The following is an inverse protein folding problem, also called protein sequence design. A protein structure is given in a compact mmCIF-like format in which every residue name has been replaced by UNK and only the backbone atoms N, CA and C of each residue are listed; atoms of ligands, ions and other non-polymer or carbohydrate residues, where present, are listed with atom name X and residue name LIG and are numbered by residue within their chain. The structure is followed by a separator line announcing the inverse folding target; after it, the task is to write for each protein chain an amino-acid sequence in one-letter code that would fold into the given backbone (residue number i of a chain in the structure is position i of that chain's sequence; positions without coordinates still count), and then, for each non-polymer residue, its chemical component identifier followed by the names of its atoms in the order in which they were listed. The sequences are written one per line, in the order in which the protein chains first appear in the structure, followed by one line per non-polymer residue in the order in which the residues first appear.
data_IF_613773852837
#
_entry.id   IF_613773852837
#
_cell.length_a   1.000
_cell.length_b   1.000
_cell.length_c   1.000
_cell.angle_alpha   90.00
_cell.angle_beta   90.00
_cell.angle_gamma   90.00
#
_symmetry.space_group_name_H-M   'P 1'
#
loop_
_entity.id
_entity.type
_entity.pdbx_description
1 polymer ?
#
# COMPACT_ATOMS: atom_id res chain seq x y z
N UNK A 1 25.20 -17.48 -12.75
CA UNK A 1 25.00 -16.24 -13.14
C UNK A 1 24.59 -15.50 -11.41
N UNK A 2 25.40 -14.83 -11.34
CA UNK A 2 25.41 -13.84 -9.79
C UNK A 2 24.14 -12.29 -10.26
N UNK A 3 22.60 -12.78 -9.73
CA UNK A 3 21.48 -11.90 -9.67
C UNK A 3 22.20 -10.54 -10.03
N UNK A 4 21.74 -9.63 -10.84
CA UNK A 4 22.05 -8.22 -11.13
C UNK A 4 21.06 -7.32 -10.31
N UNK A 5 21.03 -7.17 -8.88
CA UNK A 5 19.76 -6.62 -8.15
C UNK A 5 19.71 -5.01 -8.54
N UNK A 6 20.64 -4.97 -8.91
CA UNK A 6 20.62 -3.27 -9.17
C UNK A 6 19.92 -3.11 -10.35
N UNK A 7 20.09 -3.49 -11.25
CA UNK A 7 18.93 -3.42 -13.16
C UNK A 7 17.63 -3.81 -12.89
N UNK A 8 17.73 -5.28 -11.94
CA UNK A 8 16.35 -5.20 -11.29
C UNK A 8 15.39 -4.42 -10.53
N UNK A 9 16.23 -4.06 -9.48
CA UNK A 9 15.47 -2.47 -8.86
C UNK A 9 15.23 -1.51 -9.37
N UNK A 10 15.91 -1.17 -10.27
CA UNK A 10 15.89 0.07 -11.22
C UNK A 10 14.45 -0.08 -11.87
N UNK A 11 13.93 -1.27 -12.42
CA UNK A 11 12.91 -1.55 -12.96
C UNK A 11 11.61 -1.97 -12.24
N UNK A 12 11.93 -2.00 -11.02
CA UNK A 12 10.82 -2.90 -10.00
C UNK A 12 10.66 -1.72 -8.85
N UNK A 13 11.60 -0.79 -8.63
CA UNK A 13 11.33 0.09 -7.35
C UNK A 13 10.13 1.02 -7.12
N UNK A 14 9.46 1.16 -6.58
CA UNK A 14 8.43 1.99 -6.61
C UNK A 14 8.50 3.32 -5.30
N UNK A 15 7.72 4.21 -5.21
CA UNK A 15 7.66 5.31 -4.09
C UNK A 15 5.96 5.47 -4.09
N UNK A 16 5.66 5.33 -2.53
CA UNK A 16 4.64 5.87 -2.47
C UNK A 16 4.53 7.37 -1.91
N UNK A 17 3.68 8.21 -2.69
CA UNK A 17 3.00 9.68 -2.38
C UNK A 17 2.84 9.76 -1.13
N UNK A 18 2.42 8.55 -0.27
CA UNK A 18 2.45 8.73 1.15
C UNK A 18 3.27 9.91 1.85
N UNK A 19 4.55 9.87 1.18
CA UNK A 19 5.90 10.58 1.86
C UNK A 19 5.87 11.78 1.59
N UNK A 20 4.95 12.50 0.74
CA UNK A 20 5.16 13.44 0.12
C UNK A 20 3.96 14.66 1.12
N UNK A 21 4.61 15.74 2.18
CA UNK A 21 3.99 16.62 2.77
C UNK A 21 2.84 17.48 1.67
N UNK A 22 1.28 17.42 2.15
CA UNK A 22 0.94 18.39 1.79
C UNK A 22 0.44 20.35 1.43
N UNK A 23 1.72 20.13 2.18
CA UNK A 23 2.11 22.07 2.02
C UNK A 23 3.44 22.03 1.02
N UNK A 24 4.27 20.96 0.38
CA UNK A 24 5.04 21.23 -0.34
C UNK A 24 4.53 20.66 -2.11
N UNK A 25 4.88 22.01 -2.82
CA UNK A 25 4.20 21.33 -4.18
C UNK A 25 4.45 20.19 -4.69
N UNK A 26 3.75 19.47 -5.17
CA UNK A 26 3.65 17.86 -5.46
C UNK A 26 4.24 17.87 -6.65
N UNK A 27 4.68 18.76 -7.41
CA UNK A 27 5.59 18.99 -8.67
C UNK A 27 7.36 18.61 -8.44
N UNK A 28 7.47 18.92 -6.97
CA UNK A 28 8.38 18.53 -6.37
C UNK A 28 8.43 17.07 -5.91
N UNK A 29 7.74 16.36 -5.79
CA UNK A 29 7.81 14.72 -5.56
C UNK A 29 8.24 14.41 -6.79
N UNK A 30 7.64 14.61 -8.02
CA UNK A 30 7.63 14.12 -9.11
C UNK A 30 9.13 14.20 -9.91
N UNK A 31 9.70 15.68 -9.45
CA UNK A 31 11.07 15.80 -9.93
C UNK A 31 12.35 15.30 -9.42
N UNK A 32 11.65 14.96 -8.03
CA UNK A 32 12.61 14.45 -7.28
C UNK A 32 12.66 12.87 -7.32
N UNK A 33 11.45 11.81 -7.74
CA UNK A 33 11.70 10.62 -8.16
C UNK A 33 12.38 10.67 -9.85
N UNK A 34 12.26 11.30 -10.18
CA UNK A 34 12.99 11.40 -11.57
C UNK A 34 14.92 11.76 -11.14
N UNK A 35 14.90 12.72 -10.72
CA UNK A 35 16.09 12.80 -9.76
C UNK A 35 16.84 11.52 -9.67
N UNK A 36 16.14 10.79 -8.93
CA UNK A 36 16.78 9.42 -8.31
C UNK A 36 16.55 8.45 -9.12
N UNK A 37 16.16 8.97 -10.66
CA UNK A 37 15.84 7.83 -11.15
C UNK A 37 15.13 6.19 -10.94
N UNK A 38 13.92 7.02 -10.17
CA UNK A 38 12.60 5.90 -10.13
C UNK A 38 11.65 6.27 -11.11
N UNK A 39 11.16 5.29 -11.69
CA UNK A 39 10.25 5.09 -12.70
C UNK A 39 8.78 4.50 -12.30
N UNK A 40 8.75 4.35 -11.08
CA UNK A 40 7.16 3.60 -10.65
C UNK A 40 6.94 4.28 -9.24
N UNK A 41 5.51 4.62 -8.97
CA UNK A 41 5.21 5.45 -8.22
C UNK A 41 4.04 5.10 -7.94
N UNK A 42 3.42 4.92 -6.60
CA UNK A 42 2.44 4.42 -5.79
C UNK A 42 1.53 5.91 -5.86
N UNK A 43 0.07 5.87 -6.16
CA UNK A 43 -0.14 7.22 -5.69
C UNK A 43 -1.67 7.37 -4.88
N UNK A 44 -1.52 8.65 -3.54
CA UNK A 44 -3.09 8.49 -2.78
C UNK A 44 -3.86 9.65 -3.68
N UNK A 45 -4.78 9.03 -3.00
CA UNK A 45 -5.94 9.83 -3.75
C UNK A 45 -6.23 11.48 -3.33
N UNK A 46 -5.58 12.04 -2.30
CA UNK A 46 -5.49 13.37 -2.25
C UNK A 46 -4.35 13.97 -2.85
N UNK A 47 -3.18 13.12 -3.14
CA UNK A 47 -1.65 13.68 -3.93
C UNK A 47 -2.43 13.81 -4.85
N UNK A 48 -3.43 12.77 -5.79
CA UNK A 48 -3.90 12.77 -7.24
C UNK A 48 -4.69 14.40 -7.44
N UNK A 49 -5.51 14.90 -6.34
CA UNK A 49 -6.47 15.81 -6.41
C UNK A 49 -5.83 17.05 -6.34
N UNK A 50 -4.60 16.93 -5.53
CA UNK A 50 -3.58 18.23 -5.59
C UNK A 50 -3.25 18.84 -6.72
N UNK A 51 -2.58 17.54 -6.86
CA UNK A 51 -1.56 17.80 -8.64
C UNK A 51 -2.26 18.10 -9.48
N UNK A 52 -4.07 17.56 -9.68
CA UNK A 52 -4.95 17.44 -10.69
C UNK A 52 -4.27 16.16 -11.64
N UNK A 53 -5.56 15.72 -11.80
CA UNK A 53 -5.57 14.10 -12.37
C UNK A 53 -5.24 14.65 -13.72
N UNK A 54 -5.41 15.64 -14.74
CA UNK A 54 -5.03 15.59 -15.84
C UNK A 54 -3.68 15.77 -16.32
N UNK A 55 -3.26 16.84 -15.76
CA UNK A 55 -2.21 17.63 -15.15
C UNK A 55 -1.08 16.25 -15.32
N UNK A 56 -1.22 15.44 -13.79
CA UNK A 56 -0.34 14.52 -13.56
C UNK A 56 -0.17 13.41 -14.41
N UNK A 57 -1.52 13.06 -15.14
CA UNK A 57 -1.64 11.98 -16.23
C UNK A 57 -0.58 12.58 -17.50
N UNK A 58 -0.93 13.82 -17.50
CA UNK A 58 0.38 14.01 -18.90
C UNK A 58 2.12 13.97 -18.57
N UNK A 59 2.18 14.72 -17.15
CA UNK A 59 3.68 14.51 -16.27
C UNK A 59 3.94 13.46 -16.70
N UNK A 60 3.42 12.40 -15.82
CA UNK A 60 3.59 10.66 -16.05
C UNK A 60 4.17 9.97 -17.37
N UNK A 61 2.98 10.29 -18.32
CA UNK A 61 3.42 10.07 -19.29
C UNK A 61 4.76 10.19 -19.97
N UNK A 62 4.77 11.82 -20.00
CA UNK A 62 5.60 12.46 -20.55
C UNK A 62 7.63 12.05 -20.03
N UNK A 63 7.19 11.53 -18.64
CA UNK A 63 8.57 11.05 -17.96
C UNK A 63 8.68 9.83 -17.99
N UNK A 64 7.20 9.15 -19.00
CA UNK A 64 7.19 7.26 -18.89
C UNK A 64 7.59 6.92 -17.06
N UNK A 65 6.88 7.63 -16.39
CA UNK A 65 6.50 6.91 -14.98
C UNK A 65 5.26 6.16 -14.93
N UNK A 66 5.54 4.88 -14.51
CA UNK A 66 4.43 4.23 -14.32
C UNK A 66 3.70 4.25 -12.60
N UNK A 67 2.68 3.75 -13.04
CA UNK A 67 1.45 3.96 -11.97
C UNK A 67 1.53 2.44 -11.30
N UNK A 68 2.12 2.25 -9.82
CA UNK A 68 2.08 0.66 -9.46
C UNK A 68 0.49 0.21 -8.87
N UNK A 69 0.43 1.61 -7.79
CA UNK A 69 -1.02 1.35 -7.06
C UNK A 69 -1.63 2.75 -6.74
N UNK A 70 -2.98 2.69 -6.49
CA UNK A 70 -3.42 4.17 -6.02
C UNK A 70 -4.03 3.35 -5.11
N UNK A 71 -3.99 4.39 -3.84
CA UNK A 71 -4.27 3.85 -2.35
C UNK A 71 -5.71 5.23 -2.18
N UNK A 72 -6.49 4.52 -1.47
CA UNK A 72 -7.52 3.27 -1.61
C UNK A 72 -8.92 3.24 -1.51
N UNK A 73 -9.66 2.19 -2.26
CA UNK A 73 -10.69 1.81 -1.86
C UNK A 73 -11.52 0.82 -0.90
N UNK A 74 -12.71 1.08 -0.57
CA UNK A 74 -12.99 -0.26 0.87
C UNK A 74 -13.34 0.72 1.23
N UNK A 75 -13.28 0.48 2.97
CA UNK A 75 -13.44 1.15 4.16
C UNK A 75 -14.95 1.18 4.33
N UNK A 76 -15.03 -0.25 4.01
CA UNK A 76 -17.00 -0.22 4.62
C UNK A 76 -17.58 0.07 5.18
N UNK A 77 -16.92 -0.07 6.52
CA UNK A 77 -17.80 0.32 7.83
C UNK A 77 -17.39 2.28 7.61
N UNK A 78 -17.59 2.70 6.96
CA UNK A 78 -16.90 4.58 6.90
C UNK A 78 -18.17 4.79 5.96
N UNK A 79 -18.83 5.44 5.90
CA UNK A 79 -19.72 5.85 5.12
C UNK A 79 -18.89 6.76 3.84
N UNK A 80 -17.89 7.66 4.24
CA UNK A 80 -17.56 8.94 3.17
C UNK A 80 -16.47 8.10 2.43
N UNK A 81 -15.87 7.37 2.85
CA UNK A 81 -14.59 6.54 2.12
C UNK A 81 -15.50 5.58 1.03
N UNK A 82 -16.99 5.10 1.02
CA UNK A 82 -17.71 4.62 0.28
C UNK A 82 -17.80 5.48 -0.95
N UNK A 83 -18.50 6.63 -0.76
CA UNK A 83 -18.48 7.78 -1.74
C UNK A 83 -17.65 7.82 -2.89
N UNK A 84 -16.67 7.65 -2.28
CA UNK A 84 -15.23 8.12 -3.31
C UNK A 84 -14.71 6.64 -4.50
N UNK A 85 -15.57 5.53 -4.16
CA UNK A 85 -15.16 5.04 -4.88
C UNK A 85 -15.08 4.51 -6.80
N UNK A 86 -16.43 5.52 -7.01
CA UNK A 86 -16.27 5.73 -8.40
C UNK A 86 -14.82 6.50 -8.18
N UNK A 87 -14.77 7.40 -8.15
CA UNK A 87 -14.16 8.52 -8.14
C UNK A 87 -12.33 7.86 -8.51
N UNK A 88 -12.35 7.69 -7.70
CA UNK A 88 -10.93 6.52 -7.45
C UNK A 88 -10.93 5.47 -8.98
N UNK A 89 -11.96 4.69 -9.16
CA UNK A 89 -12.24 4.05 -10.26
C UNK A 89 -11.70 4.86 -12.08
N UNK A 90 -12.69 6.26 -11.72
CA UNK A 90 -12.29 6.90 -12.57
C UNK A 90 -10.74 7.32 -13.06
N UNK A 91 -10.49 7.81 -12.17
CA UNK A 91 -8.72 7.99 -12.14
C UNK A 91 -7.87 6.68 -12.58
N UNK A 92 -8.47 5.59 -11.99
CA UNK A 92 -7.50 4.19 -12.45
C UNK A 92 -7.73 4.11 -13.90
N UNK A 93 -8.92 3.89 -14.43
CA UNK A 93 -9.25 4.45 -16.18
C UNK A 93 -8.31 5.10 -16.97
N UNK A 94 -7.81 6.44 -15.79
CA UNK A 94 -6.98 7.45 -16.78
C UNK A 94 -5.74 7.37 -16.54
N UNK A 95 -5.17 7.14 -15.19
CA UNK A 95 -3.84 6.52 -14.99
C UNK A 95 -3.33 5.06 -15.26
N UNK A 96 -4.01 4.36 -15.17
CA UNK A 96 -4.00 2.71 -15.39
C UNK A 96 -2.91 1.78 -14.70
N UNK A 97 -3.11 2.22 -13.49
CA UNK A 97 -2.26 1.56 -11.90
C UNK A 97 -2.30 -0.06 -12.18
N UNK A 98 -1.07 -0.59 -12.03
CA UNK A 98 -0.88 -2.28 -11.77
C UNK A 98 -2.07 -2.78 -10.82
N UNK A 99 -2.18 -1.95 -9.85
CA UNK A 99 -3.56 -2.38 -8.89
C UNK A 99 -3.71 -1.12 -7.92
N UNK A 100 -5.39 -1.57 -7.78
CA UNK A 100 -5.90 -0.13 -6.74
C UNK A 100 -6.13 -0.97 -5.28
N UNK A 101 -5.41 -0.23 -4.50
CA UNK A 101 -5.61 -1.05 -3.48
C UNK A 101 -6.79 -1.00 -2.35
N UNK A 102 -7.09 -1.98 -2.10
CA UNK A 102 -8.71 -2.08 -1.07
C UNK A 102 -8.28 -2.29 0.27
N UNK A 103 -8.72 -1.85 1.20
CA UNK A 103 -8.60 -1.78 2.85
C UNK A 103 -10.30 -2.31 3.26
N UNK A 104 -10.37 -3.14 4.16
CA UNK A 104 -11.70 -3.38 4.40
C UNK A 104 -12.50 -2.53 5.18
N UNK A 105 -11.68 -1.75 6.06
CA UNK A 105 -12.31 -0.78 7.25
C UNK A 105 -11.84 -1.65 8.51
N UNK A 106 -11.67 -0.76 9.20
CA UNK A 106 -12.03 -1.02 10.76
C UNK A 106 -13.83 -1.74 11.42
N UNK A 107 -13.60 -2.61 12.53
CA UNK A 107 -14.52 -3.28 12.96
C UNK A 107 -15.27 -1.68 13.74
N UNK A 108 -14.82 -0.78 13.43
CA UNK A 108 -15.43 0.19 14.73
C UNK A 108 -15.54 1.65 13.51
N UNK A 109 -15.82 1.21 12.33
CA UNK A 109 -15.40 2.30 11.00
C UNK A 109 -13.85 2.61 10.51
N UNK A 110 -13.81 3.70 10.06
CA UNK A 110 -12.83 4.41 9.13
C UNK A 110 -11.62 4.29 9.67
N UNK A 111 -10.57 4.79 9.20
CA UNK A 111 -9.50 5.43 9.71
C UNK A 111 -9.55 6.87 10.81
N UNK A 112 -10.66 7.37 10.31
CA UNK A 112 -11.15 8.80 11.20
C UNK A 112 -12.59 7.94 12.05
N UNK A 113 -12.36 7.89 13.21
CA UNK A 113 -13.64 7.94 13.88
C UNK A 113 -14.24 9.27 14.06
N UNK A 114 -15.33 8.69 12.56
CA UNK A 114 -16.73 9.95 12.39
C UNK A 114 -17.43 9.66 12.62
N UNK A 115 -17.60 8.18 13.33
CA UNK A 115 -18.46 8.00 14.62
C UNK A 115 -18.11 8.24 15.71
N UNK A 116 -17.85 9.23 16.11
CA UNK A 116 -18.75 9.75 17.47
C UNK A 116 -19.97 9.53 17.30
N UNK A 117 -20.92 9.02 16.74
CA UNK A 117 -22.24 9.06 16.34
C UNK A 117 -22.33 7.56 16.25
N UNK A 118 -21.56 6.70 16.48
CA UNK A 118 -21.41 5.17 17.04
C UNK A 118 -21.59 5.12 18.61
N UNK A 119 -22.95 5.56 18.91
CA UNK A 119 -23.20 5.96 20.87
C UNK A 119 -22.97 4.25 21.16
N UNK A 120 -21.94 3.93 21.65
CA UNK A 120 -21.69 3.04 22.41
C UNK A 120 -22.38 2.61 22.99
N UNK A 121 -23.31 3.76 23.70
CA UNK A 121 -24.60 3.09 24.61
C UNK A 121 -25.83 2.42 24.38
N UNK A 122 -26.02 1.75 23.33
CA UNK A 122 -26.91 1.26 22.89
C UNK A 122 -26.67 -0.25 21.70
N UNK A 123 -25.25 0.43 21.12
CA UNK A 123 -24.95 -1.18 20.09
C UNK A 123 -23.72 -1.98 20.55
N UNK A 124 -24.33 -3.00 21.42
CA UNK A 124 -23.50 -4.19 20.86
C UNK A 124 -22.92 -4.65 20.01
N UNK A 125 -21.68 -4.01 19.91
CA UNK A 125 -20.94 -4.48 18.59
C UNK A 125 -21.18 -5.94 18.12
N UNK A 126 -21.38 -5.56 16.42
CA UNK A 126 -21.52 -7.21 15.88
C UNK A 126 -20.58 -7.42 15.26
N UNK A 127 -19.56 -7.76 15.55
CA UNK A 127 -18.19 -8.02 14.75
C UNK A 127 -19.02 -9.08 13.49
N UNK A 128 -19.30 -9.74 13.79
CA UNK A 128 -20.35 -10.77 12.74
C UNK A 128 -20.93 -10.19 10.94
N UNK A 129 -22.33 -9.56 11.52
CA UNK A 129 -22.74 -8.84 11.31
C UNK A 129 -21.78 -7.44 10.50
N UNK A 130 -20.64 -7.01 10.64
CA UNK A 130 -19.78 -6.14 10.22
C UNK A 130 -18.71 -6.99 9.46
N UNK A 131 -18.54 -7.81 9.61
CA UNK A 131 -17.72 -8.83 8.94
C UNK A 131 -18.23 -9.47 7.56
N UNK A 132 -19.59 -9.62 7.55
CA UNK A 132 -20.91 -10.36 6.58
C UNK A 132 -21.30 -8.83 5.46
N UNK A 133 -21.52 -7.83 5.88
CA UNK A 133 -21.75 -6.57 5.74
C UNK A 133 -20.46 -6.38 4.39
N UNK A 134 -19.54 -6.10 5.52
CA UNK A 134 -18.30 -5.91 4.40
C UNK A 134 -17.55 -6.70 3.80
N UNK A 135 -18.11 -8.15 3.58
CA UNK A 135 -17.64 -9.13 2.86
C UNK A 135 -18.69 -9.09 1.37
N UNK A 136 -19.66 -8.62 1.43
CA UNK A 136 -20.54 -8.79 0.65
C UNK A 136 -20.18 -7.45 -0.27
N UNK A 137 -20.22 -6.22 0.29
CA UNK A 137 -19.31 -4.98 -0.30
C UNK A 137 -18.77 -5.40 -1.10
N UNK A 138 -17.54 -6.13 -0.51
CA UNK A 138 -15.95 -6.54 -1.40
C UNK A 138 -16.21 -7.46 -2.42
N UNK A 139 -17.49 -8.15 -2.06
CA UNK A 139 -17.73 -9.12 -3.83
C UNK A 139 -18.77 -8.13 -4.51
N UNK A 140 -19.16 -7.35 -4.20
CA UNK A 140 -19.54 -6.32 -5.27
C UNK A 140 -18.81 -5.35 -5.83
N UNK A 141 -17.62 -4.66 -5.01
CA UNK A 141 -16.81 -3.63 -5.56
C UNK A 141 -15.57 -4.69 -6.34
N UNK A 142 -15.34 -5.80 -5.97
CA UNK A 142 -14.72 -7.06 -6.96
C UNK A 142 -15.36 -7.15 -8.95
N UNK A 143 -16.74 -7.04 -8.51
CA UNK A 143 -17.80 -7.29 -9.95
C UNK A 143 -17.58 -6.15 -10.67
N UNK A 144 -17.45 -4.81 -9.90
CA UNK A 144 -17.72 -3.45 -10.72
C UNK A 144 -15.95 -3.20 -10.85
N UNK A 145 -15.07 -3.73 -10.53
CA UNK A 145 -13.68 -3.64 -10.95
C UNK A 145 -13.36 -4.20 -12.45
N UNK A 146 -13.73 -5.44 -11.67
CA UNK A 146 -13.93 -6.52 -13.48
C UNK A 146 -14.71 -5.94 -14.80
N UNK A 147 -15.92 -5.26 -14.54
CA UNK A 147 -16.42 -4.64 -15.72
C UNK A 147 -15.86 -3.65 -16.21
N UNK A 148 -15.15 -2.77 -15.21
CA UNK A 148 -14.15 -1.92 -15.56
C UNK A 148 -12.09 -2.12 -16.22
N UNK A 149 -12.15 -3.35 -16.12
CA UNK A 149 -10.84 -4.11 -16.50
C UNK A 149 -9.84 -2.92 -15.24
N UNK A 150 -10.28 -2.95 -14.09
CA UNK A 150 -9.31 -2.82 -13.16
C UNK A 150 -9.22 -4.08 -12.11
N UNK A 151 -7.57 -4.15 -11.65
CA UNK A 151 -7.37 -5.46 -10.69
C UNK A 151 -7.54 -4.54 -9.43
N UNK A 152 -8.13 -5.15 -8.67
CA UNK A 152 -8.01 -5.03 -7.45
C UNK A 152 -7.23 -5.31 -6.20
N UNK A 153 -5.95 -4.69 -5.82
CA UNK A 153 -5.08 -5.49 -4.61
C UNK A 153 -5.49 -5.54 -3.03
N UNK A 154 -6.46 -6.89 -2.51
CA UNK A 154 -6.59 -6.82 -1.16
C UNK A 154 -5.44 -6.63 -0.48
N UNK A 155 -5.54 -6.01 0.76
CA UNK A 155 -4.41 -5.56 1.54
C UNK A 155 -4.62 -6.67 3.04
N UNK A 156 -4.06 -7.18 3.15
CA UNK A 156 -4.28 -7.95 4.87
C UNK A 156 -3.48 -7.15 5.97
N UNK A 157 -4.82 -6.47 6.40
CA UNK A 157 -3.87 -5.65 7.63
C UNK A 157 -3.75 -6.14 9.14
N UNK A 158 -2.61 -5.69 9.64
CA UNK A 158 -1.90 -6.46 10.91
C UNK A 158 -3.12 -6.47 11.85
N UNK A 159 -2.83 -7.44 12.64
CA UNK A 159 -4.25 -7.76 13.74
C UNK A 159 -3.93 -6.26 14.57
N UNK A 160 -3.13 -5.47 15.28
CA UNK A 160 -3.38 -4.53 15.89
C UNK A 160 -3.84 -3.34 15.64
N UNK A 161 -4.49 -3.43 14.34
CA UNK A 161 -4.95 -2.77 13.58
C UNK A 161 -6.38 -2.70 13.02
N UNK A 162 -6.91 -4.25 13.89
CA UNK A 162 -8.60 -4.47 13.41
C UNK A 162 -9.30 -3.67 13.72
N UNK A 163 -9.17 -3.15 14.74
CA UNK A 163 -10.41 -1.79 14.87
C UNK A 163 -10.42 -0.55 14.06
N UNK A 164 -9.69 0.20 13.55
CA UNK A 164 -9.34 0.78 12.84
C UNK A 164 -9.50 0.90 11.57
N UNK A 165 -8.18 -0.06 11.43
CA UNK A 165 -7.82 0.03 9.72
C UNK A 165 -8.76 -0.92 9.01
N UNK A 166 -8.73 -2.07 9.24
CA UNK A 166 -8.80 -3.72 8.20
C UNK A 166 -8.73 -4.83 9.36
N UNK A 167 -10.08 -5.40 9.12
CA UNK A 167 -10.56 -6.77 9.93
C UNK A 167 -10.16 -7.91 9.04
N UNK A 168 -10.09 -7.47 7.43
CA UNK A 168 -9.45 -8.62 7.09
C UNK A 168 -7.64 -8.90 7.24
N UNK A 169 -7.57 -10.10 8.34
CA UNK A 169 -6.33 -9.70 8.86
C UNK A 169 -4.94 -10.81 8.53
N UNK A 170 -5.33 -11.64 7.65
CA UNK A 170 -4.38 -12.92 6.93
C UNK A 170 -4.27 -13.37 5.47
N UNK A 171 -2.56 -13.48 5.16
CA UNK A 171 -2.58 -13.55 3.95
C UNK A 171 -3.60 -14.46 3.15
N UNK A 172 -3.66 -15.74 4.11
CA UNK A 172 -4.33 -17.28 4.18
C UNK A 172 -6.23 -16.44 3.55
N UNK A 173 -6.77 -15.57 4.43
CA UNK A 173 -8.37 -15.15 4.08
C UNK A 173 -8.07 -14.51 3.57
N UNK A 174 -7.36 -13.51 3.45
CA UNK A 174 -7.41 -12.66 1.83
C UNK A 174 -7.35 -13.35 0.69
N UNK A 175 -6.42 -14.38 0.65
CA UNK A 175 -6.42 -15.46 -0.51
C UNK A 175 -7.62 -16.12 -0.82
N UNK A 176 -8.12 -16.28 -0.22
CA UNK A 176 -9.27 -17.11 -0.27
C UNK A 176 -10.75 -16.60 -0.97
N UNK A 177 -10.63 -15.09 -0.63
CA UNK A 177 -11.50 -14.06 -1.50
C UNK A 177 -10.84 -13.93 -2.85
N UNK A 178 -9.76 -13.55 -2.94
CA UNK A 178 -8.98 -13.53 -4.24
C UNK A 178 -9.17 -14.84 -5.30
N UNK A 179 -8.30 -15.76 -4.89
CA UNK A 179 -7.79 -17.08 -5.61
C UNK A 179 -8.87 -17.55 -7.07
N UNK A 180 -10.50 -17.14 -6.74
CA UNK A 180 -10.77 -17.33 -8.07
C UNK A 180 -11.69 -16.28 -9.19
N UNK A 181 -10.80 -15.21 -8.81
CA UNK A 181 -11.02 -13.85 -9.68
C UNK A 181 -9.70 -13.35 -10.31
N UNK A 182 -9.81 -12.10 -11.24
CA UNK A 182 -8.36 -11.67 -11.45
C UNK A 182 -7.40 -10.54 -10.36
N UNK A 183 -8.42 -10.29 -9.28
CA UNK A 183 -7.77 -9.15 -8.48
C UNK A 183 -6.75 -10.42 -7.50
N UNK A 184 -6.01 -9.58 -6.92
CA UNK A 184 -4.08 -9.73 -6.53
C UNK A 184 -4.48 -9.37 -4.67
N UNK A 185 -3.81 -10.11 -4.05
CA UNK A 185 -3.35 -9.55 -2.74
C UNK A 185 -1.96 -8.06 -2.63
N UNK A 186 -2.19 -7.13 -2.38
CA UNK A 186 -1.06 -6.14 -1.62
C UNK A 186 -0.43 -6.66 -0.44
N UNK A 187 0.83 -7.22 -0.23
CA UNK A 187 1.67 -7.18 1.05
C UNK A 187 2.26 -5.72 1.41
N UNK A 188 1.28 -5.13 2.44
CA UNK A 188 2.55 -4.60 3.05
C UNK A 188 3.30 -5.50 4.15
N UNK A 189 4.23 -5.31 3.99
CA UNK A 189 5.44 -6.18 5.27
C UNK A 189 4.97 -4.99 6.56
N UNK A 190 5.01 -3.86 6.82
CA UNK A 190 3.68 -3.63 8.47
C UNK A 190 2.87 -4.22 8.57
N UNK A 191 1.84 -4.58 7.95
CA UNK A 191 0.98 -5.57 8.15
C UNK A 191 0.71 -6.88 8.38
N UNK A 192 1.69 -7.53 7.53
CA UNK A 192 1.68 -9.10 7.32
C UNK A 192 3.13 -9.43 8.05
N UNK A 193 4.64 -8.75 8.62
CA UNK A 193 5.64 -9.53 8.92
C UNK A 193 5.43 -10.62 9.81
N UNK A 194 3.92 -10.68 11.15
CA UNK A 194 4.31 -11.72 11.87
C UNK A 194 3.30 -13.21 11.13
N UNK A 195 2.79 -12.54 9.80
CA UNK A 195 1.94 -13.77 9.10
C UNK A 195 2.81 -15.11 8.75
N UNK A 196 2.74 -16.61 9.19
CA UNK A 196 2.83 -17.60 8.48
C UNK A 196 3.24 -17.89 7.57
N UNK A 197 2.46 -17.84 6.19
CA UNK A 197 2.50 -17.69 5.13
C UNK A 197 3.23 -16.91 4.24
N UNK A 198 3.56 -15.60 4.90
CA UNK A 198 4.22 -14.48 4.02
C UNK A 198 5.53 -14.98 3.24
N UNK A 199 5.92 -16.03 4.18
CA UNK A 199 7.61 -16.36 3.00
C UNK A 199 7.16 -17.29 1.74
N UNK A 200 6.11 -18.20 2.00
CA UNK A 200 5.82 -18.99 0.87
C UNK A 200 4.89 -18.18 -0.40
N UNK A 201 4.23 -17.12 0.23
CA UNK A 201 3.42 -16.55 -0.38
C UNK A 201 3.97 -15.70 -1.54
N UNK A 202 5.19 -14.91 -0.84
CA UNK A 202 5.86 -13.73 -1.36
C UNK A 202 6.79 -14.69 -2.88
N UNK A 203 7.38 -15.75 -1.98
CA UNK A 203 8.56 -16.38 -3.63
C UNK A 203 7.18 -17.28 -4.36
N UNK A 204 6.21 -17.78 -3.77
CA UNK A 204 5.05 -18.85 -5.23
C UNK A 204 4.38 -17.93 -5.70
N UNK A 205 3.56 -17.15 -4.87
CA UNK A 205 2.07 -16.61 -5.23
C UNK A 205 2.05 -16.43 -6.26
N UNK A 206 1.10 -16.02 -7.36
CA UNK A 206 0.75 -15.97 -8.93
C UNK A 206 -0.57 -14.62 -8.16
N UNK A 207 -0.83 -14.75 -7.18
CA UNK A 207 -1.36 -13.42 -6.39
C UNK A 207 -1.17 -12.11 -5.68
N UNK A 208 0.28 -12.49 -5.90
CA UNK A 208 0.91 -11.15 -5.26
C UNK A 208 0.63 -10.21 -6.39
N UNK A 209 -0.14 -8.63 -5.91
CA UNK A 209 0.54 -7.99 -6.59
C UNK A 209 1.53 -6.95 -6.59
N UNK A 210 1.32 -6.54 -5.10
CA UNK A 210 2.43 -5.31 -5.10
C UNK A 210 3.04 -6.14 -3.73
N UNK A 211 4.34 -5.78 -3.49
CA UNK A 211 4.84 -5.67 -2.16
C UNK A 211 5.44 -4.38 -1.67
N UNK A 212 4.36 -3.87 -0.71
CA UNK A 212 5.03 -2.43 0.03
C UNK A 212 5.87 -2.81 1.11
N UNK A 213 6.65 -1.92 1.46
CA UNK A 213 7.79 -1.94 2.44
C UNK A 213 8.44 -0.72 3.52
N UNK A 214 8.82 -0.94 4.66
CA UNK A 214 8.95 0.33 5.36
C UNK A 214 10.09 -0.68 6.30
N UNK A 215 10.91 -0.20 7.22
CA UNK A 215 11.44 -0.51 8.62
C UNK A 215 9.71 -0.25 9.46
N UNK A 216 9.96 -0.98 10.33
CA UNK A 216 8.76 -1.13 11.36
C UNK A 216 9.19 -0.10 12.69
N UNK A 217 8.34 0.91 12.92
CA UNK A 217 8.49 1.53 14.63
C UNK A 217 7.71 1.18 15.41
N UNK A 218 8.83 0.07 16.61
CA UNK A 218 8.05 -0.09 17.81
C UNK A 218 8.00 0.62 19.36
N UNK A 219 6.99 0.49 20.08
CA UNK A 219 7.32 1.16 21.30
C UNK A 219 7.94 0.36 22.45
N UNK A 220 7.48 0.38 23.13
CA UNK A 220 8.54 -0.14 24.46
C UNK A 220 7.75 -1.61 24.76
N UNK A 221 6.64 -1.61 24.61
CA UNK A 221 5.74 -2.81 24.55
C UNK A 221 5.70 -3.89 23.34
N UNK A 222 6.91 -3.75 22.20
CA UNK A 222 7.00 -3.86 20.77
C UNK A 222 5.07 -4.35 20.04
N UNK A 223 5.08 -3.21 20.33
CA UNK A 223 3.60 -2.57 19.33
C UNK A 223 3.89 -2.42 18.40
N UNK A 224 3.94 -2.67 17.32
CA UNK A 224 3.92 -1.18 15.95
C UNK A 224 3.40 -0.12 15.95
N UNK A 225 3.93 0.90 16.06
CA UNK A 225 3.14 2.30 15.97
C UNK A 225 3.69 3.05 15.56
N UNK A 226 3.94 2.48 13.84
CA UNK A 226 4.04 3.33 12.78
C UNK A 226 5.41 2.97 11.55
N UNK A 227 5.88 3.38 11.17
CA UNK A 227 6.77 3.16 9.80
C UNK A 227 8.11 4.05 9.93
N UNK A 228 9.14 3.41 9.84
CA UNK A 228 10.51 4.16 9.77
C UNK A 228 10.89 4.07 8.21
N UNK A 229 11.79 5.07 8.14
CA UNK A 229 12.81 5.12 7.05
C UNK A 229 14.18 4.10 7.00
N UNK A 230 14.43 3.47 6.04
CA UNK A 230 15.57 2.43 5.74
C UNK A 230 17.21 3.10 6.77
N UNK A 231 17.28 2.47 7.67
CA UNK A 231 18.87 2.98 7.98
C UNK A 231 19.65 1.63 8.65
N UNK A 232 20.71 1.66 7.71
CA UNK A 232 21.88 0.71 7.98
C UNK A 232 22.10 0.09 9.48
N UNK A 233 22.08 1.86 9.86
CA UNK A 233 23.13 1.67 11.68
C UNK A 233 22.64 1.19 12.74
N UNK A 234 21.42 1.37 12.98
CA UNK A 234 20.25 0.81 13.94
C UNK A 234 19.40 -0.39 13.42
N UNK A 235 20.51 -1.89 13.65
CA UNK A 235 19.84 -2.88 13.36
C UNK A 235 19.17 -3.53 14.69
N UNK A 236 19.03 -2.85 15.68
CA UNK A 236 18.01 -3.10 16.74
C UNK A 236 16.81 -3.07 16.25
N UNK A 237 16.09 -3.84 16.54
CA UNK A 237 14.47 -3.79 16.01
C UNK A 237 14.01 -3.76 14.72
N UNK A 238 14.95 -3.84 13.73
CA UNK A 238 14.81 -3.77 12.38
C UNK A 238 13.92 -5.38 11.84
N UNK A 239 13.11 -4.99 10.82
CA UNK A 239 12.46 -6.42 9.89
C UNK A 239 14.03 -6.85 9.40
N UNK A 240 13.84 -8.28 8.79
CA UNK A 240 14.90 -8.79 7.87
C UNK A 240 14.16 -8.45 6.46
N UNK A 241 14.61 -7.38 6.07
CA UNK A 241 13.79 -6.76 4.58
C UNK A 241 14.39 -7.64 3.58
N UNK A 242 15.97 -7.38 4.02
CA UNK A 242 16.97 -8.48 2.97
C UNK A 242 15.91 -9.66 2.37
N UNK A 243 16.08 -9.99 3.22
CA UNK A 243 15.13 -11.90 2.87
C UNK A 243 13.84 -11.33 2.18
N UNK A 244 12.78 -10.61 2.62
CA UNK A 244 11.20 -10.34 1.96
C UNK A 244 12.11 -9.64 0.34
N UNK A 245 12.45 -8.60 0.04
CA UNK A 245 13.04 -8.20 -1.22
C UNK A 245 13.58 -8.83 -1.98
N UNK A 246 14.76 -9.94 -1.18
CA UNK A 246 15.32 -10.72 -2.08
C UNK A 246 14.61 -11.71 -2.94
N UNK A 247 13.52 -12.26 -2.23
CA UNK A 247 12.36 -13.10 -2.34
C UNK A 247 11.29 -12.78 -4.06
N UNK A 248 11.30 -11.21 -3.87
CA UNK A 248 10.38 -10.76 -4.90
C UNK A 248 11.47 -10.43 -5.90
N UNK A 249 12.55 -9.35 -5.39
CA UNK A 249 13.25 -9.54 -7.25
C UNK A 249 14.03 -10.81 -7.59
N UNK A 250 13.69 -11.68 -7.37
CA UNK A 250 14.18 -13.18 -7.84
C UNK A 250 13.02 -13.75 -8.87
N UNK A 251 11.69 -13.40 -8.12
CA UNK A 251 10.97 -13.73 -9.16
C UNK A 251 10.77 -12.91 -10.69
N UNK A 252 10.12 -14.04 -11.78
CA UNK A 252 10.33 -13.28 -13.08
C UNK A 252 8.92 -12.75 -13.65
N UNK A 253 8.17 -12.68 -12.78
CA UNK A 253 6.59 -11.76 -12.57
C UNK A 253 7.01 -10.24 -12.61
N UNK A 254 6.69 -9.62 -13.27
CA UNK A 254 6.49 -8.24 -13.22
C UNK A 254 5.89 -7.44 -11.39
N UNK A 255 6.09 -8.17 -10.53
CA UNK A 255 5.86 -7.50 -8.82
C UNK A 255 7.00 -6.37 -8.73
N UNK A 256 6.50 -5.19 -8.34
CA UNK A 256 6.78 -3.69 -8.03
C UNK A 256 7.12 -3.67 -6.20
N UNK A 257 8.19 -3.08 -5.91
CA UNK A 257 8.65 -2.99 -4.78
C UNK A 257 8.26 -1.65 -4.06
N UNK A 258 7.19 -1.28 -3.67
CA UNK A 258 7.46 -0.14 -3.10
C UNK A 258 7.40 0.24 -1.87
N UNK A 259 8.02 1.55 -1.43
CA UNK A 259 8.40 2.05 -0.71
C UNK A 259 7.05 2.68 0.10
N UNK A 260 6.97 2.58 1.14
CA UNK A 260 5.76 3.06 1.83
C UNK A 260 5.88 3.45 3.08
N UNK A 261 5.71 5.25 3.39
CA UNK A 261 6.40 5.62 4.58
C UNK A 261 5.35 6.82 4.68
N UNK A 262 4.87 7.09 5.70
CA UNK A 262 3.38 8.58 5.81
C UNK A 262 4.49 9.56 6.05
N UNK A 263 4.10 10.47 5.47
CA UNK A 263 4.83 11.84 6.00
C UNK A 263 4.53 12.16 7.42
N UNK A 264 3.90 11.77 8.60
CA UNK A 264 3.41 11.81 9.59
C UNK A 264 4.96 10.64 10.46
N UNK A 265 5.57 9.77 9.99
CA UNK A 265 6.11 9.14 10.45
C UNK A 265 7.97 9.66 10.36
N UNK A 266 7.95 10.22 9.32
CA UNK A 266 9.04 11.45 8.86
C UNK A 266 9.46 12.51 9.48
N UNK A 267 8.09 13.29 10.61
CA UNK A 267 8.24 14.23 10.45
C UNK A 267 9.25 15.27 10.45
N UNK A 268 10.82 15.00 10.62
CA UNK A 268 12.20 15.97 10.48
C UNK A 268 13.15 15.75 9.58
N UNK A 269 12.46 14.44 8.92
CA UNK A 269 13.33 14.32 7.16
C UNK A 269 12.90 14.81 6.19
N UNK A 270 13.39 15.74 5.34
CA UNK A 270 13.07 16.17 4.24
C UNK A 270 12.98 14.60 3.35
N UNK A 271 12.11 14.92 3.12
CA UNK A 271 11.26 13.43 2.00
C UNK A 271 12.17 13.41 0.74
N UNK A 272 12.85 14.68 0.19
CA UNK A 272 13.76 14.61 -1.34
C UNK A 272 15.18 13.75 -0.28
N UNK A 273 15.56 13.94 0.21
CA UNK A 273 16.44 13.04 0.66
C UNK A 273 16.16 12.18 1.07
N UNK A 274 15.15 11.41 1.66
CA UNK A 274 14.87 9.97 1.67
C UNK A 274 14.82 9.54 0.21
N UNK A 275 14.01 10.14 -0.87
CA UNK A 275 13.74 9.88 -2.31
C UNK A 275 15.19 9.42 -3.20
N UNK A 276 16.12 10.55 -2.82
CA UNK A 276 17.66 10.44 -3.43
C UNK A 276 18.20 9.23 -2.93
N UNK A 277 18.26 8.86 -1.38
CA UNK A 277 18.99 7.56 -1.07
C UNK A 277 18.57 6.42 -1.27
N UNK A 278 17.07 6.23 -1.28
CA UNK A 278 16.53 4.92 -1.36
C UNK A 278 17.34 3.57 -1.84
N UNK A 279 17.54 4.23 -3.31
CA UNK A 279 18.12 3.12 -4.64
C UNK A 279 19.16 2.83 -3.51
N UNK A 280 20.18 3.27 -2.97
CA UNK A 280 21.17 3.30 -2.27
C UNK A 280 21.18 2.18 -1.18
N UNK A 281 20.30 2.74 -0.36
CA UNK A 281 19.87 1.88 0.64
C UNK A 281 19.28 0.21 0.67
N UNK A 282 18.34 0.70 -0.10
CA UNK A 282 18.12 -0.87 -0.33
C UNK A 282 19.14 -2.08 -1.29
N UNK A 283 19.90 -0.97 -1.72
CA UNK A 283 21.04 -2.06 -2.42
C UNK A 283 22.03 -2.45 -1.38
N UNK A 284 22.20 -1.97 -0.36
CA UNK A 284 23.05 -1.80 0.80
C UNK A 284 22.56 -2.79 1.77
N UNK A 285 20.84 -2.92 1.91
CA UNK A 285 20.22 -4.31 2.18
C UNK A 285 20.82 -5.41 1.71
N UNK A 286 20.24 -5.81 0.48
CA UNK A 286 20.71 -6.42 -0.90
C UNK A 286 22.13 -7.09 -0.93
#
# INVERSE_FOLDING_TARGET
MKTNFKEILENKLSINSYLWPKNIDPYEFIESILKAGIKNVGLHIDFIEEYGINKLKEELSLNRINVTSINSVGYFTDQFYYKQHEKIFNYAKLLKPDVVCIISGGILGGPNPISTEYNLDNNVLNIEKTRKDSLSQLLYLFKKAEEQNITLGLEPIGSWDIIKKGHFNSISSCLNLVKKNQHKLIIDLYHSFTDIKLDSFLKNSPKLGLLQFSNIKFDDNWRPIGRKILNKYNNINNLDLSKYLKSVLKRKDKINLEFEIFQSDIKETDPKVIISNLKKEILQLL
#
